data_IF_648775838637
#
_entry.id   IF_648775838637
#
_cell.length_a   1.000
_cell.length_b   1.000
_cell.length_c   1.000
_cell.angle_alpha   90.00
_cell.angle_beta   90.00
_cell.angle_gamma   90.00
#
_symmetry.space_group_name_H-M   'P 1'
#
loop_
_entity.id
_entity.type
_entity.pdbx_description
1 polymer ?
#
# COMPACT_ATOMS: atom_id res chain seq x y z
N UNK A 1 3.03 -5.51 -14.55
CA UNK A 1 2.36 -4.99 -15.34
C UNK A 1 1.00 -4.38 -14.80
N UNK A 2 0.70 -3.40 -15.33
CA UNK A 2 0.07 -2.63 -14.98
C UNK A 2 -1.76 -2.84 -15.84
N UNK A 3 -2.89 -2.61 -15.30
CA UNK A 3 -4.03 -3.09 -16.03
C UNK A 3 -3.81 -2.39 -17.87
N UNK A 4 -3.20 -1.91 -18.16
CA UNK A 4 -3.41 -1.25 -19.12
C UNK A 4 -1.89 -1.59 -20.03
N UNK A 5 -1.19 -2.64 -19.41
CA UNK A 5 0.16 -3.24 -20.08
C UNK A 5 1.52 -2.94 -19.17
N UNK A 6 2.59 -2.83 -19.46
CA UNK A 6 3.98 -2.25 -19.27
C UNK A 6 3.75 -0.75 -18.51
N UNK A 7 4.41 -1.09 -17.49
CA UNK A 7 4.34 0.41 -16.52
C UNK A 7 5.61 1.22 -17.04
N UNK A 8 5.16 2.47 -17.35
CA UNK A 8 5.58 3.27 -17.55
C UNK A 8 7.24 3.33 -17.20
N UNK A 9 8.19 3.69 -17.93
CA UNK A 9 9.95 3.88 -17.34
C UNK A 9 9.91 4.79 -16.70
N UNK A 10 8.73 5.88 -16.51
CA UNK A 10 8.92 6.90 -15.24
C UNK A 10 8.54 6.64 -14.14
N UNK A 11 8.18 5.70 -13.74
CA UNK A 11 7.78 4.86 -12.27
C UNK A 11 9.01 4.30 -12.16
N UNK A 12 10.44 4.25 -11.21
CA UNK A 12 11.15 3.48 -10.49
C UNK A 12 10.98 2.45 -9.67
N UNK A 13 10.06 1.72 -10.68
CA UNK A 13 9.68 -0.22 -10.12
C UNK A 13 10.93 -1.10 -10.51
N UNK A 14 11.62 -1.49 -8.80
CA UNK A 14 11.51 -2.93 -9.61
C UNK A 14 10.92 -4.15 -10.31
N UNK A 15 11.31 -4.65 -11.09
CA UNK A 15 10.42 -5.84 -11.68
C UNK A 15 10.46 -6.79 -11.02
N UNK A 16 9.50 -7.61 -10.88
CA UNK A 16 10.16 -9.22 -10.01
C UNK A 16 9.76 -10.09 -11.43
N UNK A 17 11.08 -11.21 -11.07
CA UNK A 17 11.12 -11.85 -12.54
C UNK A 17 9.92 -12.98 -12.40
N UNK A 18 9.14 -12.96 -11.56
CA UNK A 18 7.92 -13.60 -12.29
C UNK A 18 6.64 -13.00 -12.60
N UNK A 19 5.92 -13.48 -13.71
CA UNK A 19 4.71 -12.76 -14.28
C UNK A 19 3.27 -12.94 -13.35
N UNK A 20 3.49 -14.10 -12.49
CA UNK A 20 2.79 -14.00 -11.89
C UNK A 20 1.80 -13.05 -11.11
N UNK A 21 0.67 -12.58 -10.26
CA UNK A 21 -0.04 -11.92 -9.27
C UNK A 21 0.20 -11.71 -8.41
N UNK A 22 0.17 -13.22 -8.06
CA UNK A 22 0.02 -13.37 -6.24
C UNK A 22 1.63 -13.01 -5.58
N UNK A 23 2.44 -13.14 -6.97
CA UNK A 23 3.76 -13.45 -6.50
C UNK A 23 4.04 -11.85 -6.03
N UNK A 24 3.84 -10.87 -7.01
CA UNK A 24 4.19 -9.48 -6.74
C UNK A 24 3.57 -9.10 -5.48
N UNK A 25 2.32 -9.14 -5.03
CA UNK A 25 1.24 -8.60 -3.89
C UNK A 25 2.06 -9.22 -2.75
N UNK A 26 2.42 -10.97 -2.75
CA UNK A 26 3.45 -11.36 -1.84
C UNK A 26 4.63 -10.65 -1.68
N UNK A 27 5.31 -10.14 -2.95
CA UNK A 27 6.77 -9.09 -2.90
C UNK A 27 6.15 -7.87 -2.75
N UNK A 28 5.35 -6.88 -2.56
CA UNK A 28 5.56 -6.14 -1.94
C UNK A 28 4.70 -5.85 -0.51
N UNK A 29 3.94 -6.86 -0.18
CA UNK A 29 4.36 -7.11 1.31
C UNK A 29 5.40 -7.72 1.76
N UNK A 30 6.39 -8.38 1.10
CA UNK A 30 7.69 -8.97 1.64
C UNK A 30 8.76 -7.87 1.09
N UNK A 31 9.10 -7.80 -0.05
CA UNK A 31 10.35 -6.90 -0.07
C UNK A 31 9.70 -5.28 0.08
N UNK A 32 8.53 -4.68 0.80
CA UNK A 32 8.60 -3.83 1.22
C UNK A 32 10.20 -3.57 2.25
N UNK A 33 10.43 -4.49 2.31
CA UNK A 33 12.19 -4.69 2.66
C UNK A 33 12.66 -4.34 1.80
N UNK A 34 13.66 -3.13 1.41
CA UNK A 34 14.42 -2.35 0.81
C UNK A 34 15.79 -3.30 1.10
N UNK A 35 15.95 -4.21 -0.21
CA UNK A 35 17.81 -4.23 -0.08
C UNK A 35 18.85 -3.07 -0.30
N UNK A 36 19.07 -2.43 0.33
CA UNK A 36 20.31 -2.36 0.25
C UNK A 36 21.39 -2.91 0.53
N UNK A 37 22.42 -3.08 0.22
CA UNK A 37 23.73 -4.54 0.12
C UNK A 37 23.90 -4.21 1.63
N UNK A 38 23.48 -3.46 2.78
CA UNK A 38 24.13 -3.90 3.75
C UNK A 38 23.25 -3.36 5.08
N UNK A 39 21.89 -3.25 4.73
CA UNK A 39 21.21 -2.81 5.30
C UNK A 39 19.38 -3.21 5.31
N UNK A 40 18.92 -4.64 6.02
CA UNK A 40 17.82 -4.43 5.95
C UNK A 40 16.68 -3.59 6.54
N UNK A 41 16.06 -2.54 5.76
CA UNK A 41 15.34 -1.27 5.97
C UNK A 41 13.61 -2.48 6.12
N UNK A 42 12.96 -3.12 7.17
CA UNK A 42 11.55 -2.97 6.90
C UNK A 42 11.02 -2.16 7.30
N UNK A 43 10.40 -2.85 6.10
CA UNK A 43 8.45 -1.97 6.01
C UNK A 43 7.53 -2.86 6.91
N UNK A 44 8.00 -2.28 7.74
CA UNK A 44 6.83 -3.81 8.79
C UNK A 44 5.02 -3.04 8.92
N UNK A 45 4.87 -2.10 8.29
CA UNK A 45 3.53 -1.60 7.89
C UNK A 45 2.73 -1.47 6.84
N UNK A 46 1.78 -1.76 5.87
CA UNK A 46 0.91 -1.69 5.29
C UNK A 46 -0.19 -0.66 5.47
N UNK A 47 -0.67 0.16 4.67
CA UNK A 47 -1.61 1.35 4.30
C UNK A 47 -2.58 1.06 3.56
N UNK A 48 -3.80 0.01 3.91
CA UNK A 48 -5.14 -0.58 2.78
C UNK A 48 -6.14 0.37 2.80
N UNK A 49 -6.18 0.78 1.39
CA UNK A 49 -6.97 1.73 0.95
C UNK A 49 -8.40 1.30 0.22
N UNK A 50 -9.52 1.42 0.61
CA UNK A 50 -11.24 1.15 0.07
C UNK A 50 -11.56 2.19 -0.35
N UNK A 51 -12.74 2.08 -1.66
CA UNK A 51 -13.72 2.63 -1.50
C UNK A 51 -15.02 1.52 -0.80
N UNK A 52 -15.27 1.71 0.35
CA UNK A 52 -16.67 0.51 0.75
C UNK A 52 -16.15 -0.64 0.64
N UNK A 53 -17.13 -1.38 0.31
CA UNK A 53 -16.89 -2.99 0.32
C UNK A 53 -14.94 -3.11 -0.66
N UNK A 54 -14.28 -4.38 0.48
CA UNK A 54 -13.22 -4.74 -0.06
C UNK A 54 -13.30 -5.84 -1.31
N UNK A 55 -12.45 -5.29 -1.98
CA UNK A 55 -12.32 -6.12 -3.20
C UNK A 55 -11.52 -7.49 -3.55
N UNK A 56 -11.46 -9.01 -4.33
CA UNK A 56 -10.92 -9.94 -3.74
C UNK A 56 -9.38 -9.73 -3.74
N UNK A 57 -8.61 -8.88 -4.41
CA UNK A 57 -7.06 -8.64 -3.88
C UNK A 57 -6.93 -7.40 -2.56
N UNK A 58 -7.65 -6.78 -2.10
CA UNK A 58 -7.46 -6.52 -0.81
C UNK A 58 -7.78 -7.28 0.24
N UNK A 59 -8.81 -8.67 0.17
CA UNK A 59 -8.73 -9.52 1.06
C UNK A 59 -7.59 -10.59 0.74
N UNK A 60 -6.77 -10.19 -0.17
CA UNK A 60 -5.32 -10.83 -0.11
C UNK A 60 -4.63 -10.47 0.25
N UNK A 61 -4.28 -9.03 0.21
CA UNK A 61 -3.35 -8.65 0.75
C UNK A 61 -3.67 -8.51 3.46
N UNK A 62 -4.99 -8.32 2.72
CA UNK A 62 -5.11 -8.29 4.62
C UNK A 62 -5.17 -9.78 4.95
N UNK A 63 -4.84 -11.08 4.40
CA UNK A 63 -5.08 -12.46 4.36
C UNK A 63 -3.38 -12.36 4.48
N UNK A 64 -2.41 -12.26 4.09
CA UNK A 64 -1.08 -12.25 3.72
C UNK A 64 -0.55 -11.30 5.11
N UNK A 65 -0.88 -10.09 5.22
CA UNK A 65 -0.13 -9.61 6.43
C UNK A 65 -0.88 -10.33 7.88
N UNK A 66 -1.70 -10.64 7.60
CA UNK A 66 -2.08 -11.52 9.17
C UNK A 66 -1.18 -12.68 9.13
N UNK A 67 -1.45 -13.14 8.36
CA UNK A 67 -0.45 -14.44 8.40
C UNK A 67 1.23 -14.02 8.02
N UNK A 68 1.43 -12.89 8.17
CA UNK A 68 2.87 -12.58 7.98
C UNK A 68 3.01 -11.64 9.68
N UNK A 69 2.09 -11.71 10.27
CA UNK A 69 2.06 -10.51 11.32
C UNK A 69 2.68 -9.26 10.74
N UNK A 70 2.28 -9.08 10.30
CA UNK A 70 3.16 -7.66 9.71
C UNK A 70 1.97 -6.73 10.14
N UNK A 71 1.86 -5.32 10.56
CA UNK A 71 1.09 -4.19 11.21
C UNK A 71 0.64 -3.59 9.60
N UNK A 72 -0.78 -3.42 9.69
CA UNK A 72 -1.77 -2.73 8.56
C UNK A 72 -2.75 -2.03 9.17
N UNK A 73 -2.96 -0.78 8.34
CA UNK A 73 -4.31 -0.35 8.63
C UNK A 73 -5.03 -0.23 7.34
N UNK A 74 -6.53 -0.88 7.82
CA UNK A 74 -7.47 -0.51 7.02
C UNK A 74 -8.70 0.89 6.78
N UNK A 75 -8.38 1.52 5.68
CA UNK A 75 -8.85 2.67 5.50
C UNK A 75 -10.15 2.46 4.05
N UNK A 76 -11.11 2.81 4.67
CA UNK A 76 -12.23 3.36 4.13
C UNK A 76 -12.61 4.83 3.49
N UNK A 77 -11.67 4.65 2.41
CA UNK A 77 -11.38 6.37 1.84
C UNK A 77 -13.33 7.02 1.60
N UNK A 78 -14.31 6.32 1.41
CA UNK A 78 -15.52 7.01 1.77
C UNK A 78 -16.35 7.75 3.32
N UNK A 79 -15.59 6.73 4.03
CA UNK A 79 -15.56 7.50 5.48
C UNK A 79 -14.88 7.85 6.59
N UNK A 80 -13.47 7.76 5.46
CA UNK A 80 -12.28 8.32 6.82
C UNK A 80 -12.14 9.92 6.41
N UNK A 81 -11.91 10.32 7.47
CA UNK A 81 -11.71 12.10 8.45
C UNK A 81 -10.70 12.11 9.13
N UNK A 82 -10.62 11.03 9.87
CA UNK A 82 -9.76 11.09 10.76
C UNK A 82 -8.03 11.11 10.48
N UNK A 83 -7.39 12.28 10.04
CA UNK A 83 -5.77 11.78 9.68
C UNK A 83 -5.06 11.73 10.58
N UNK A 84 -5.70 12.27 12.09
CA UNK A 84 -4.66 12.22 13.07
C UNK A 84 -3.97 10.55 13.50
N UNK A 85 -5.62 9.95 13.57
CA UNK A 85 -5.41 8.52 13.73
C UNK A 85 -4.19 7.79 12.91
N UNK A 86 -4.28 7.88 11.86
CA UNK A 86 -2.70 7.55 11.01
C UNK A 86 -1.70 7.85 11.06
N UNK A 87 -1.84 9.48 11.00
CA UNK A 87 -0.25 10.14 12.13
C UNK A 87 0.55 9.44 13.23
N UNK A 88 -0.54 9.24 13.89
CA UNK A 88 -0.45 8.68 15.53
C UNK A 88 0.07 6.85 14.94
N UNK A 89 -0.49 6.18 14.23
CA UNK A 89 0.07 4.81 13.78
C UNK A 89 1.03 5.12 13.08
N UNK A 90 1.79 5.79 12.47
CA UNK A 90 2.52 5.85 11.38
C UNK A 90 4.21 6.06 12.68
N UNK A 91 3.67 7.19 13.54
CA UNK A 91 4.58 7.41 14.87
C UNK A 91 4.92 6.19 15.29
N UNK A 92 3.64 5.84 16.37
CA UNK A 92 3.74 4.75 17.00
C UNK A 92 4.70 3.30 16.52
N UNK A 93 4.51 3.19 15.33
CA UNK A 93 4.97 2.24 14.26
C UNK A 93 6.86 2.29 14.20
N UNK A 94 7.10 3.63 14.33
CA UNK A 94 8.34 4.11 13.62
C UNK A 94 8.75 3.92 12.09
N UNK A 95 7.76 4.37 11.41
CA UNK A 95 7.38 3.78 10.22
C UNK A 95 8.64 4.85 9.13
N UNK A 96 9.47 4.42 8.73
CA UNK A 96 10.64 4.84 7.16
C UNK A 96 9.94 4.97 6.40
N UNK A 97 9.24 3.74 5.70
CA UNK A 97 8.95 3.18 4.66
C UNK A 97 7.68 2.66 4.66
N UNK A 98 6.25 3.09 3.81
CA UNK A 98 5.08 2.91 4.13
C UNK A 98 4.75 2.02 2.72
N UNK A 99 3.77 0.62 2.60
CA UNK A 99 3.48 0.00 1.49
C UNK A 99 2.10 0.75 1.64
N UNK A 100 1.82 0.91 0.61
CA UNK A 100 0.45 1.12 0.03
C UNK A 100 -0.62 0.14 -0.82
N UNK A 101 -1.46 -0.31 -0.38
CA UNK A 101 -2.71 -1.39 -1.42
C UNK A 101 -3.86 -0.71 -1.48
N UNK A 102 -4.37 -1.11 -2.62
CA UNK A 102 -5.72 -0.83 -2.68
C UNK A 102 -6.57 -1.45 -3.81
N UNK A 103 -7.56 -1.51 -4.17
CA UNK A 103 -8.06 -2.10 -5.35
C UNK A 103 -7.68 -1.24 -6.55
N UNK A 104 -7.83 -2.20 -7.71
CA UNK A 104 -7.62 -1.73 -8.82
C UNK A 104 -8.83 -0.80 -9.18
N UNK A 105 -8.23 0.05 -10.20
CA UNK A 105 -9.53 1.11 -10.43
C UNK A 105 -10.85 -0.05 -11.46
N UNK A 106 -10.33 -0.61 -12.11
CA UNK A 106 -11.37 -1.41 -12.97
C UNK A 106 -12.46 -2.19 -12.25
N UNK A 107 -12.17 -2.15 -10.95
CA UNK A 107 -12.84 -3.31 -9.36
C UNK A 107 -13.04 -1.83 -8.81
N UNK A 108 -12.93 -1.13 -8.17
CA UNK A 108 -13.38 0.12 -7.82
C UNK A 108 -13.28 1.05 -8.45
N UNK A 109 -14.60 1.81 -9.03
CA UNK A 109 -14.11 2.75 -10.35
C UNK A 109 -14.15 4.26 -9.30
N UNK A 110 -12.72 4.90 -9.38
CA UNK A 110 -12.93 6.81 -8.46
C UNK A 110 -11.60 6.32 -7.83
N UNK A 111 -11.37 4.34 -7.27
CA UNK A 111 -10.22 4.63 -6.03
C UNK A 111 -9.01 5.45 -6.19
N UNK A 112 -8.47 5.86 -7.57
CA UNK A 112 -7.25 6.71 -7.95
C UNK A 112 -7.22 7.74 -7.64
N UNK A 113 -8.17 8.58 -8.00
CA UNK A 113 -8.63 10.18 -7.82
C UNK A 113 -8.71 10.35 -6.19
N UNK A 114 -9.77 9.26 -5.81
CA UNK A 114 -9.83 9.31 -4.15
C UNK A 114 -8.35 8.83 -3.21
N UNK A 115 -7.92 8.17 -3.55
CA UNK A 115 -6.24 7.47 -2.96
C UNK A 115 -5.75 8.66 -3.18
N UNK A 116 -5.16 9.49 -4.84
CA UNK A 116 -4.46 10.27 -5.17
C UNK A 116 -4.67 11.65 -3.79
N UNK A 117 -5.87 12.13 -3.80
CA UNK A 117 -6.94 13.24 -2.57
C UNK A 117 -6.45 13.08 -1.20
N UNK A 118 -6.46 11.73 -1.07
CA UNK A 118 -6.27 11.35 0.83
C UNK A 118 -4.54 11.60 1.00
N UNK A 119 -3.98 11.08 -0.46
CA UNK A 119 -2.08 10.85 0.45
C UNK A 119 -1.97 12.04 0.22
N UNK A 120 -2.59 12.71 -0.88
CA UNK A 120 -2.11 14.41 -0.90
C UNK A 120 -2.46 15.18 0.49
N UNK A 121 -3.62 15.13 1.28
CA UNK A 121 -3.75 15.63 2.25
C UNK A 121 -3.25 14.82 3.32
N UNK A 122 -3.08 13.87 3.38
CA UNK A 122 -2.25 13.12 4.76
C UNK A 122 -0.83 13.27 4.35
N UNK A 123 -0.12 13.34 3.27
CA UNK A 123 1.44 13.98 3.28
C UNK A 123 1.63 15.48 3.46
N UNK A 124 0.46 16.02 3.06
CA UNK A 124 0.71 17.76 3.64
C UNK A 124 0.51 17.54 5.22
N UNK A 125 0.48 16.62 6.03
CA UNK A 125 -0.12 17.17 7.55
C UNK A 125 0.82 16.34 8.07
N UNK A 126 2.04 14.97 7.52
CA UNK A 126 3.19 14.59 7.94
C UNK A 126 4.29 15.89 7.69
N UNK A 127 4.21 16.05 9.01
CA UNK A 127 5.40 17.04 9.25
C UNK A 127 6.41 16.42 9.27
N UNK A 128 7.50 15.97 8.10
CA UNK A 128 8.57 15.80 8.41
C UNK A 128 10.08 16.52 9.19
#
# INVERSE_FOLDING_TARGET
>A
MAENGVIDSKYPLIETSSRNYPERTKLNVIHSNVIHSDVIIRSDVTLILSLGRLGRGTSLTIKLAQEQRKHYLLVDLKKFDNYPLIIDWLKENQISTLNIAGSRETGNPGIYKQAYLFLEQLLAKIKL
#
